data_IF_584432345944
#
_entry.id   IF_584432345944
#
_cell.length_a   1.000
_cell.length_b   1.000
_cell.length_c   1.000
_cell.angle_alpha   90.00
_cell.angle_beta   90.00
_cell.angle_gamma   90.00
#
_symmetry.space_group_name_H-M   'P 1'
#
loop_
_entity.id
_entity.type
_entity.pdbx_description
1 polymer ?
2 non-polymer ?
3 water ?
#
# COMPACT_ATOMS: atom_id res chain seq x y z
N UNK A 1 11.22 -3.09 -17.39
CA UNK A 1 9.88 -3.72 -17.64
C UNK A 1 9.06 -3.85 -16.34
N UNK A 2 7.80 -4.24 -16.49
CA UNK A 2 6.94 -4.48 -15.35
C UNK A 2 6.83 -5.97 -15.02
N UNK A 3 6.44 -6.24 -13.79
CA UNK A 3 6.24 -7.61 -13.30
C UNK A 3 4.88 -8.14 -13.74
N UNK A 4 4.82 -9.45 -13.99
CA UNK A 4 3.54 -10.08 -14.32
C UNK A 4 2.61 -10.09 -13.11
N UNK A 5 1.32 -10.23 -13.39
CA UNK A 5 0.30 -10.28 -12.36
C UNK A 5 0.60 -11.35 -11.32
N UNK A 6 1.02 -12.53 -11.77
CA UNK A 6 1.26 -13.60 -10.82
C UNK A 6 2.49 -13.32 -9.95
N UNK A 7 3.50 -12.64 -10.49
CA UNK A 7 4.65 -12.25 -9.69
C UNK A 7 4.28 -11.17 -8.66
N UNK A 8 3.43 -10.21 -9.05
CA UNK A 8 2.94 -9.21 -8.11
C UNK A 8 2.20 -9.91 -6.96
N UNK A 9 1.34 -10.85 -7.29
CA UNK A 9 0.58 -11.58 -6.27
C UNK A 9 1.49 -12.38 -5.33
N UNK A 10 2.51 -13.05 -5.88
CA UNK A 10 3.42 -13.85 -5.06
C UNK A 10 4.14 -12.96 -4.07
N UNK A 11 4.71 -11.87 -4.54
CA UNK A 11 5.45 -11.00 -3.66
C UNK A 11 4.54 -10.37 -2.62
N UNK A 12 3.33 -9.95 -3.02
CA UNK A 12 2.38 -9.37 -2.08
C UNK A 12 2.05 -10.37 -0.99
N UNK A 13 1.81 -11.63 -1.35
CA UNK A 13 1.42 -12.66 -0.38
C UNK A 13 2.56 -12.91 0.60
N UNK A 14 3.80 -12.89 0.11
CA UNK A 14 4.93 -13.13 0.98
C UNK A 14 5.23 -11.97 1.92
N UNK A 15 5.05 -10.75 1.45
CA UNK A 15 5.14 -9.57 2.31
C UNK A 15 4.05 -9.59 3.38
N UNK A 16 2.83 -9.92 2.97
CA UNK A 16 1.72 -10.02 3.93
C UNK A 16 2.05 -11.03 5.02
N UNK A 17 2.48 -12.21 4.61
CA UNK A 17 2.80 -13.29 5.53
C UNK A 17 3.73 -12.83 6.61
N UNK A 18 4.81 -12.18 6.18
CA UNK A 18 5.82 -11.65 7.08
C UNK A 18 5.22 -10.64 8.05
N UNK A 19 4.54 -9.64 7.51
CA UNK A 19 3.98 -8.58 8.36
C UNK A 19 2.84 -9.08 9.28
N UNK A 20 2.01 -10.01 8.81
CA UNK A 20 0.90 -10.55 9.64
C UNK A 20 1.45 -11.20 10.90
N UNK A 21 2.54 -11.93 10.72
CA UNK A 21 3.20 -12.66 11.79
C UNK A 21 3.82 -11.66 12.79
N UNK A 22 4.51 -10.66 12.25
CA UNK A 22 5.21 -9.65 13.08
C UNK A 22 4.24 -8.77 13.90
N UNK A 23 3.18 -8.33 13.24
CA UNK A 23 2.18 -7.45 13.85
C UNK A 23 1.08 -8.20 14.64
N UNK A 24 0.91 -9.50 14.41
CA UNK A 24 -0.01 -10.34 15.19
C UNK A 24 -1.50 -9.94 15.04
N UNK A 25 -1.88 -9.68 13.80
CA UNK A 25 -3.27 -9.48 13.44
C UNK A 25 -3.68 -10.57 12.47
N UNK A 26 -4.95 -10.59 12.11
CA UNK A 26 -5.47 -11.63 11.26
C UNK A 26 -5.50 -11.21 9.79
N UNK A 27 -5.50 -12.23 8.94
CA UNK A 27 -5.67 -12.01 7.54
C UNK A 27 -7.04 -11.36 7.24
N UNK A 28 -8.06 -11.74 8.00
CA UNK A 28 -9.37 -11.13 7.82
C UNK A 28 -9.29 -9.61 7.95
N UNK A 29 -8.59 -9.12 8.97
CA UNK A 29 -8.53 -7.70 9.22
C UNK A 29 -7.82 -6.98 8.05
N UNK A 30 -6.77 -7.59 7.52
CA UNK A 30 -6.09 -7.02 6.36
C UNK A 30 -6.99 -7.04 5.13
N UNK A 31 -7.64 -8.18 4.87
CA UNK A 31 -8.55 -8.31 3.73
C UNK A 31 -9.73 -7.34 3.79
N UNK A 32 -10.11 -6.92 4.99
CA UNK A 32 -11.21 -6.00 5.15
C UNK A 32 -10.98 -4.66 4.47
N UNK A 33 -9.72 -4.22 4.35
CA UNK A 33 -9.45 -2.93 3.72
C UNK A 33 -9.96 -2.87 2.27
N UNK A 34 -9.84 -3.97 1.53
CA UNK A 34 -10.32 -4.01 0.15
C UNK A 34 -11.85 -3.88 0.08
N UNK A 35 -12.53 -4.26 1.17
CA UNK A 35 -13.97 -4.10 1.32
C UNK A 35 -14.35 -2.73 1.88
N UNK A 36 -13.36 -1.84 2.07
CA UNK A 36 -13.61 -0.52 2.64
C UNK A 36 -13.74 -0.51 4.15
N UNK A 37 -13.32 -1.60 4.81
CA UNK A 37 -13.34 -1.69 6.26
C UNK A 37 -12.03 -1.11 6.78
N UNK A 38 -12.09 0.11 7.32
CA UNK A 38 -10.95 0.82 7.88
C UNK A 38 -11.22 1.19 9.34
N UNK A 39 -11.24 0.20 10.23
CA UNK A 39 -11.44 0.52 11.64
C UNK A 39 -10.24 1.31 12.20
N UNK A 40 -10.48 2.06 13.25
CA UNK A 40 -9.41 2.80 13.92
C UNK A 40 -8.60 1.85 14.81
N UNK A 41 -7.93 0.91 14.18
CA UNK A 41 -7.25 -0.20 14.84
C UNK A 41 -5.77 0.00 14.64
N UNK A 42 -5.06 0.36 15.72
CA UNK A 42 -3.66 0.72 15.61
C UNK A 42 -2.80 -0.42 15.08
N UNK A 43 -3.18 -1.67 15.37
CA UNK A 43 -2.42 -2.79 14.85
C UNK A 43 -2.53 -2.92 13.33
N UNK A 44 -3.74 -2.76 12.80
CA UNK A 44 -3.91 -2.72 11.35
C UNK A 44 -3.15 -1.54 10.76
N UNK A 45 -3.19 -0.40 11.45
CA UNK A 45 -2.42 0.75 10.99
C UNK A 45 -0.93 0.39 10.87
N UNK A 46 -0.39 -0.26 11.89
CA UNK A 46 1.02 -0.63 11.86
C UNK A 46 1.34 -1.69 10.82
N UNK A 47 0.38 -2.55 10.48
CA UNK A 47 0.55 -3.47 9.36
C UNK A 47 0.83 -2.69 8.07
N UNK A 48 0.08 -1.62 7.83
CA UNK A 48 0.32 -0.84 6.62
C UNK A 48 1.71 -0.28 6.58
N UNK A 49 2.21 0.17 7.73
CA UNK A 49 3.57 0.68 7.79
C UNK A 49 4.60 -0.42 7.52
N UNK A 50 4.36 -1.60 8.07
CA UNK A 50 5.25 -2.73 7.85
C UNK A 50 5.40 -3.02 6.36
N UNK A 51 4.26 -3.05 5.64
CA UNK A 51 4.28 -3.32 4.21
C UNK A 51 4.96 -2.20 3.44
N UNK A 52 4.60 -0.94 3.73
CA UNK A 52 5.21 0.15 2.99
C UNK A 52 6.72 0.23 3.25
N UNK A 53 7.16 -0.10 4.46
CA UNK A 53 8.59 -0.13 4.71
C UNK A 53 9.30 -1.22 3.91
N UNK A 54 8.67 -2.39 3.78
CA UNK A 54 9.20 -3.46 2.93
C UNK A 54 9.34 -3.02 1.47
N UNK A 55 8.35 -2.30 0.98
CA UNK A 55 8.36 -1.81 -0.41
C UNK A 55 9.21 -0.56 -0.62
N UNK A 56 9.75 -0.02 0.48
CA UNK A 56 10.58 1.18 0.45
C UNK A 56 9.76 2.43 0.09
N UNK A 57 8.44 2.34 0.24
CA UNK A 57 7.57 3.47 -0.04
C UNK A 57 7.33 4.36 1.19
N UNK A 58 7.81 3.91 2.35
CA UNK A 58 7.83 4.73 3.56
C UNK A 58 9.17 4.42 4.22
N UNK A 59 9.85 5.46 4.68
CA UNK A 59 11.19 5.32 5.23
C UNK A 59 11.49 6.52 6.11
N UNK A 60 12.10 6.29 7.28
CA UNK A 60 12.48 7.39 8.17
C UNK A 60 11.36 8.37 8.47
N UNK A 61 10.18 7.85 8.70
CA UNK A 61 9.08 8.68 9.11
C UNK A 61 8.39 9.47 8.01
N UNK A 62 8.77 9.22 6.75
CA UNK A 62 8.12 9.91 5.63
C UNK A 62 7.86 8.98 4.46
N UNK A 63 6.87 9.37 3.66
CA UNK A 63 6.63 8.70 2.39
C UNK A 63 7.78 8.95 1.45
N UNK A 64 8.06 7.98 0.61
CA UNK A 64 9.00 8.15 -0.48
C UNK A 64 8.17 8.11 -1.75
N UNK A 65 7.74 9.29 -2.20
CA UNK A 65 6.84 9.34 -3.34
C UNK A 65 7.53 8.95 -4.64
N UNK A 66 8.83 9.18 -4.77
CA UNK A 66 9.54 8.69 -5.95
C UNK A 66 9.44 7.15 -6.03
N UNK A 67 9.59 6.49 -4.87
CA UNK A 67 9.51 5.04 -4.85
C UNK A 67 8.07 4.53 -5.00
N UNK A 68 7.09 5.28 -4.51
CA UNK A 68 5.69 4.92 -4.75
C UNK A 68 5.44 4.90 -6.26
N UNK A 69 5.90 5.92 -6.97
CA UNK A 69 5.70 5.96 -8.43
C UNK A 69 6.47 4.82 -9.12
N UNK A 70 7.71 4.57 -8.72
CA UNK A 70 8.46 3.47 -9.28
C UNK A 70 7.77 2.14 -9.04
N UNK A 71 7.25 1.92 -7.85
CA UNK A 71 6.57 0.66 -7.54
C UNK A 71 5.33 0.49 -8.37
N UNK A 72 4.53 1.53 -8.54
CA UNK A 72 3.33 1.39 -9.34
C UNK A 72 3.71 1.13 -10.82
N UNK A 73 4.80 1.72 -11.30
CA UNK A 73 5.27 1.47 -12.66
C UNK A 73 5.70 0.02 -12.88
N UNK A 74 6.28 -0.60 -11.85
CA UNK A 74 6.76 -1.98 -11.95
C UNK A 74 5.71 -3.03 -11.60
N UNK A 75 4.58 -2.62 -11.03
CA UNK A 75 3.56 -3.59 -10.59
C UNK A 75 2.15 -3.44 -11.13
N UNK A 76 1.77 -2.28 -11.65
CA UNK A 76 0.42 -2.11 -12.17
C UNK A 76 0.33 -2.59 -13.60
N UNK A 77 -0.85 -3.12 -14.01
CA UNK A 77 -1.08 -3.38 -15.43
C UNK A 77 -0.83 -2.08 -16.22
N UNK A 78 -0.19 -2.15 -17.41
CA UNK A 78 0.12 -0.93 -18.18
C UNK A 78 -1.07 0.02 -18.40
N UNK A 79 -2.24 -0.56 -18.70
CA UNK A 79 -3.47 0.21 -18.91
C UNK A 79 -3.97 0.93 -17.63
N UNK A 80 -3.32 0.67 -16.50
CA UNK A 80 -3.67 1.29 -15.22
C UNK A 80 -2.64 2.28 -14.67
N UNK A 81 -1.48 2.38 -15.30
CA UNK A 81 -0.35 3.15 -14.75
C UNK A 81 -0.63 4.66 -14.65
N UNK A 82 -1.20 5.26 -15.69
CA UNK A 82 -1.48 6.69 -15.66
C UNK A 82 -2.54 6.99 -14.59
N UNK A 83 -3.58 6.19 -14.54
CA UNK A 83 -4.60 6.33 -13.50
C UNK A 83 -3.96 6.21 -12.11
N UNK A 84 -3.04 5.26 -11.94
CA UNK A 84 -2.34 5.15 -10.67
C UNK A 84 -1.49 6.37 -10.34
N UNK A 85 -0.80 6.92 -11.34
CA UNK A 85 -0.04 8.16 -11.12
C UNK A 85 -0.95 9.30 -10.69
N UNK A 86 -2.16 9.36 -11.25
CA UNK A 86 -3.10 10.40 -10.87
C UNK A 86 -3.60 10.23 -9.45
N UNK A 87 -3.74 8.99 -8.99
CA UNK A 87 -4.09 8.75 -7.59
C UNK A 87 -2.97 9.21 -6.65
N UNK A 88 -1.74 8.86 -6.98
CA UNK A 88 -0.60 9.32 -6.18
C UNK A 88 -0.52 10.86 -6.19
N UNK A 89 -0.78 11.45 -7.35
CA UNK A 89 -0.71 12.89 -7.47
C UNK A 89 -1.70 13.59 -6.53
N UNK A 90 -2.88 13.01 -6.35
CA UNK A 90 -3.83 13.53 -5.37
C UNK A 90 -3.37 13.24 -3.94
N UNK A 91 -3.10 11.98 -3.65
CA UNK A 91 -2.87 11.57 -2.27
C UNK A 91 -1.58 12.14 -1.68
N UNK A 92 -0.59 12.44 -2.52
CA UNK A 92 0.67 12.96 -2.00
C UNK A 92 0.51 14.34 -1.39
N UNK A 93 -0.54 15.06 -1.79
CA UNK A 93 -0.77 16.43 -1.32
C UNK A 93 -1.75 16.57 -0.16
N UNK A 94 -2.23 15.46 0.37
CA UNK A 94 -3.01 15.45 1.61
C UNK A 94 -2.04 15.47 2.79
N UNK A 95 -2.37 16.21 3.85
CA UNK A 95 -1.54 16.20 5.05
C UNK A 95 -1.78 14.91 5.82
N UNK A 96 -0.70 14.25 6.24
CA UNK A 96 -0.79 13.05 7.07
C UNK A 96 -0.28 13.37 8.46
N UNK A 97 -1.00 12.93 9.47
CA UNK A 97 -0.74 13.32 10.85
C UNK A 97 -0.68 12.10 11.74
N UNK A 98 -0.14 12.30 12.91
CA UNK A 98 -0.03 11.24 13.89
C UNK A 98 1.26 10.46 13.78
N UNK A 99 1.28 9.28 14.37
CA UNK A 99 2.47 8.44 14.32
C UNK A 99 2.60 7.78 12.94
N UNK A 100 3.71 7.07 12.70
CA UNK A 100 3.94 6.51 11.36
C UNK A 100 2.82 5.57 10.94
N UNK A 101 2.30 4.80 11.88
CA UNK A 101 1.22 3.86 11.62
C UNK A 101 -0.04 4.60 11.16
N UNK A 102 -0.37 5.67 11.86
CA UNK A 102 -1.52 6.47 11.50
C UNK A 102 -1.34 7.14 10.14
N UNK A 103 -0.12 7.63 9.86
CA UNK A 103 0.14 8.28 8.58
C UNK A 103 -0.02 7.33 7.40
N UNK A 104 0.63 6.17 7.46
CA UNK A 104 0.52 5.26 6.34
C UNK A 104 -0.91 4.77 6.17
N UNK A 105 -1.62 4.55 7.26
CA UNK A 105 -3.01 4.12 7.17
C UNK A 105 -3.88 5.17 6.49
N UNK A 106 -3.65 6.44 6.82
CA UNK A 106 -4.37 7.53 6.18
C UNK A 106 -4.06 7.56 4.67
N UNK A 107 -2.81 7.33 4.30
CA UNK A 107 -2.42 7.34 2.89
C UNK A 107 -3.11 6.20 2.13
N UNK A 108 -3.13 5.02 2.72
CA UNK A 108 -3.81 3.88 2.14
C UNK A 108 -5.31 4.18 1.95
N UNK A 109 -5.94 4.80 2.94
CA UNK A 109 -7.34 5.19 2.82
C UNK A 109 -7.55 6.22 1.71
N UNK A 110 -6.62 7.14 1.53
CA UNK A 110 -6.72 8.09 0.42
C UNK A 110 -6.72 7.37 -0.91
N UNK A 111 -5.84 6.38 -1.06
CA UNK A 111 -5.81 5.59 -2.29
C UNK A 111 -7.14 4.87 -2.51
N UNK A 112 -7.67 4.23 -1.47
CA UNK A 112 -8.95 3.56 -1.55
C UNK A 112 -10.04 4.52 -2.04
N UNK A 113 -10.12 5.69 -1.41
CA UNK A 113 -11.16 6.64 -1.71
C UNK A 113 -11.14 7.08 -3.17
N UNK A 114 -9.95 7.18 -3.78
CA UNK A 114 -9.88 7.60 -5.18
C UNK A 114 -10.43 6.55 -6.15
N UNK A 115 -10.39 5.28 -5.78
CA UNK A 115 -10.92 4.24 -6.65
C UNK A 115 -11.15 2.95 -5.85
N UNK A 116 -12.29 2.86 -5.16
CA UNK A 116 -12.53 1.69 -4.34
C UNK A 116 -12.53 0.38 -5.11
N UNK A 117 -13.06 0.40 -6.34
CA UNK A 117 -13.19 -0.83 -7.12
C UNK A 117 -11.85 -1.49 -7.36
N UNK A 118 -10.85 -0.68 -7.71
CA UNK A 118 -9.56 -1.20 -8.11
C UNK A 118 -8.50 -1.22 -7.01
N UNK A 119 -8.84 -0.75 -5.82
CA UNK A 119 -7.88 -0.73 -4.69
C UNK A 119 -7.25 -2.09 -4.46
N UNK A 120 -5.94 -2.07 -4.18
CA UNK A 120 -5.18 -3.24 -3.77
C UNK A 120 -4.13 -2.80 -2.76
N UNK A 121 -3.99 -3.55 -1.68
CA UNK A 121 -2.89 -3.36 -0.75
C UNK A 121 -2.42 -4.77 -0.37
N UNK A 122 -1.10 -5.00 -0.31
CA UNK A 122 -0.61 -6.35 -0.03
C UNK A 122 -1.16 -6.96 1.25
X LIG B 1 3.05 1.61 -0.84
X LIG B 1 2.24 0.66 -1.52
X LIG B 1 2.28 -0.68 -0.99
X LIG B 1 2.76 0.63 -3.03
X LIG B 1 2.82 1.84 -3.82
X LIG B 1 2.47 1.60 -5.28
X LIG B 1 1.00 1.27 -5.51
X LIG B 1 0.12 2.48 -5.30
X LIG B 1 0.69 1.18 -1.53
X LIG B 1 -0.29 0.38 -2.12
X LIG B 1 -1.63 0.79 -2.17
X LIG B 1 -2.02 2.00 -1.62
X LIG B 1 -1.08 2.80 -1.02
X LIG B 1 0.26 2.41 -0.98
X LIG B 1 3.04 -0.25 -3.46
X LIG B 1 3.84 2.25 -3.76
X LIG B 1 2.15 2.60 -3.40
X LIG B 1 3.09 0.79 -5.66
X LIG B 1 2.72 2.49 -5.85
X LIG B 1 0.70 0.47 -4.82
X LIG B 1 0.87 0.89 -6.53
X LIG B 1 -0.64 2.26 -4.52
X LIG B 1 -0.46 2.70 -6.18
X LIG B 1 0.67 3.29 -5.00
X LIG B 1 0.00 -0.57 -2.56
X LIG B 1 -2.37 0.15 -2.63
X LIG B 1 -3.06 2.30 -1.65
X LIG B 1 -1.37 3.74 -0.60
X LIG B 1 0.98 3.07 -0.52
X LIG C 1 0.72 -3.05 -3.96
X LIG C 1 1.80 -2.84 -4.87
X LIG C 1 2.58 -1.66 -4.61
X LIG C 1 1.18 -2.70 -6.33
X LIG C 1 0.33 -3.75 -6.88
X LIG C 1 -0.60 -3.22 -7.96
X LIG C 1 -1.22 -4.33 -8.78
X LIG C 1 -2.24 -5.12 -7.97
X LIG C 1 2.81 -4.12 -4.87
X LIG C 1 4.19 -3.97 -5.02
X LIG C 1 5.06 -5.06 -5.02
X LIG C 1 4.53 -6.35 -4.91
X LIG C 1 3.16 -6.51 -4.77
X LIG C 1 2.31 -5.41 -4.75
X LIG C 1 1.37 -1.88 -6.90
X LIG C 1 -0.26 -4.20 -6.08
X LIG C 1 0.96 -4.53 -7.30
X LIG C 1 -0.03 -2.56 -8.63
X LIG C 1 -1.38 -2.62 -7.50
X LIG C 1 -0.44 -5.01 -9.12
X LIG C 1 -1.72 -3.91 -9.65
X LIG C 1 -1.90 -6.14 -8.12
X LIG C 1 -3.21 -5.04 -8.38
X LIG C 1 -2.19 -4.89 -6.98
X LIG C 1 4.62 -2.98 -5.11
X LIG C 1 6.12 -4.92 -5.13
X LIG C 1 5.19 -7.20 -4.91
X LIG C 1 2.76 -7.51 -4.67
X LIG C 1 1.25 -5.57 -4.65
#
# INVERSE_FOLDING_TARGET
MSMSADQVEKLAKNMRKSCLQKIAITEELVDGMRRGEFPDDHDLQCYTTCIMKLLRTFKNGNFDFDMIVKQLEITMPPEEVVIGKEIVAVCRNEEYTGDDCQKTYQYVQCHYKQNPEKFFFP
NBB O1S S O2S N10 C11 C12 C13 C14 C4 C5 C6 C1 C2 C3 H10 H111 H112 H121 H122 H131 H132 H141 H142 H143 H5 H6 H1 H2 H3
NBB O1S S O2S N10 C11 C12 C13 C14 C4 C5 C6 C1 C2 C3 H10 H111 H112 H121 H122 H131 H132 H141 H142 H143 H5 H6 H1 H2 H3
#
